data_IF_068248358338
#
_entry.id   IF_068248358338
#
_cell.length_a   1.000
_cell.length_b   1.000
_cell.length_c   1.000
_cell.angle_alpha   90.00
_cell.angle_beta   90.00
_cell.angle_gamma   90.00
#
_symmetry.space_group_name_H-M   'P 1'
#
loop_
_entity.id
_entity.type
_entity.pdbx_description
1 polymer ?
#
# COMPACT_ATOMS: atom_id res chain seq x y z
N UNK A 1 -17.48 51.84 -6.27
CA UNK A 1 -17.96 50.32 -6.23
C UNK A 1 -17.34 49.04 -6.85
N UNK A 2 -16.14 49.44 -6.67
CA UNK A 2 -15.62 48.13 -6.99
C UNK A 2 -14.88 47.06 -6.08
N UNK A 3 -14.76 47.57 -4.93
CA UNK A 3 -13.98 46.99 -3.45
C UNK A 3 -14.62 46.17 -3.37
N UNK A 4 -16.53 45.81 -3.13
CA UNK A 4 -17.18 44.88 -2.91
C UNK A 4 -17.22 43.97 -3.94
N UNK A 5 -16.80 44.01 -4.99
CA UNK A 5 -17.24 43.05 -6.11
C UNK A 5 -15.64 42.37 -6.25
N UNK A 6 -14.16 43.37 -5.80
CA UNK A 6 -13.26 42.50 -5.63
C UNK A 6 -12.93 41.73 -4.47
N UNK A 7 -13.46 41.70 -2.90
CA UNK A 7 -13.56 41.29 -1.73
C UNK A 7 -14.67 39.75 -1.99
N UNK A 8 -16.02 39.94 -2.61
CA UNK A 8 -16.74 38.54 -3.16
C UNK A 8 -15.89 37.62 -4.16
N UNK A 9 -15.16 38.74 -5.02
CA UNK A 9 -14.10 37.33 -5.95
C UNK A 9 -13.37 36.54 -5.36
N UNK A 10 -12.40 37.14 -4.51
CA UNK A 10 -11.07 36.70 -3.31
C UNK A 10 -12.17 35.71 -2.77
N UNK A 11 -12.96 36.09 -2.02
CA UNK A 11 -13.80 35.10 -1.25
C UNK A 11 -14.19 33.98 -1.94
N UNK A 12 -14.50 34.17 -3.14
CA UNK A 12 -14.87 32.58 -3.83
C UNK A 12 -13.67 31.26 -4.42
N UNK A 13 -12.81 32.54 -4.81
CA UNK A 13 -11.80 31.98 -5.39
C UNK A 13 -11.09 30.78 -4.37
N UNK A 14 -10.93 31.88 -2.59
CA UNK A 14 -10.56 31.00 -1.68
C UNK A 14 -11.31 29.81 -1.37
N UNK A 15 -12.69 29.57 -1.60
CA UNK A 15 -13.63 28.30 -1.39
C UNK A 15 -13.56 27.51 -2.21
N UNK A 16 -13.24 27.88 -3.48
CA UNK A 16 -12.78 27.42 -4.37
C UNK A 16 -11.46 26.53 -4.75
N UNK A 17 -10.52 27.01 -3.79
CA UNK A 17 -9.10 26.64 -3.47
C UNK A 17 -9.25 25.50 -2.27
N UNK A 18 -10.36 26.15 -1.39
CA UNK A 18 -10.39 24.90 0.08
C UNK A 18 -11.03 23.60 -0.37
N UNK A 19 -12.78 23.96 -1.62
CA UNK A 19 -12.92 22.74 -2.02
C UNK A 19 -12.27 21.60 -2.77
N UNK A 20 -11.21 22.40 -3.46
CA UNK A 20 -10.33 20.96 -4.30
C UNK A 20 -9.00 20.53 -3.59
N UNK A 21 -8.52 21.06 -2.51
CA UNK A 21 -7.82 20.17 -1.41
C UNK A 21 -8.56 19.36 -0.57
N UNK A 22 -9.76 19.69 0.23
CA UNK A 22 -10.39 18.65 0.61
C UNK A 22 -10.60 17.70 -0.31
N UNK A 23 -10.55 17.80 -1.62
CA UNK A 23 -11.24 16.32 -2.48
C UNK A 23 -9.85 15.85 -2.74
N UNK A 24 -8.68 15.99 -2.78
CA UNK A 24 -7.74 15.25 -2.92
C UNK A 24 -7.08 14.84 -1.72
N UNK A 25 -7.06 15.51 -0.94
CA UNK A 25 -7.21 14.61 0.21
C UNK A 25 -7.74 13.66 0.64
N UNK A 26 -9.39 13.33 0.15
CA UNK A 26 -10.14 12.23 0.40
C UNK A 26 -10.00 11.00 -0.57
N UNK A 27 -9.61 11.42 -1.88
CA UNK A 27 -8.80 10.60 -2.81
C UNK A 27 -7.74 10.00 -2.36
N UNK A 28 -6.46 10.44 -1.92
CA UNK A 28 -5.55 10.05 -1.27
C UNK A 28 -5.98 8.95 0.16
N UNK A 29 -6.85 9.62 1.11
CA UNK A 29 -7.04 8.83 2.37
C UNK A 29 -7.90 7.27 1.48
N UNK A 30 -8.96 7.29 0.60
CA UNK A 30 -9.64 6.22 0.05
C UNK A 30 -8.99 5.49 -1.02
N UNK A 31 -7.30 5.68 -1.59
CA UNK A 31 -6.74 4.78 -2.33
C UNK A 31 -5.80 4.84 -1.60
N UNK A 32 -4.94 4.59 -0.05
CA UNK A 32 -4.60 4.47 0.66
C UNK A 32 -5.23 3.17 1.17
N UNK A 33 -6.31 3.52 1.61
CA UNK A 33 -7.43 2.35 2.34
C UNK A 33 -7.49 0.89 0.95
N UNK A 34 -7.82 1.36 0.04
CA UNK A 34 -7.42 0.31 -1.43
C UNK A 34 -6.06 -0.35 -0.95
N UNK A 35 -5.24 0.36 -1.19
CA UNK A 35 -4.17 -0.55 -0.98
C UNK A 35 -3.66 -1.09 -0.03
N UNK A 36 -4.51 -0.57 1.28
CA UNK A 36 -4.51 -1.39 2.47
C UNK A 36 -4.91 -2.57 2.27
N UNK A 37 -6.03 -2.66 1.78
CA UNK A 37 -6.86 -3.62 2.03
C UNK A 37 -6.31 -4.74 0.64
N UNK A 38 -6.19 -4.24 -0.43
CA UNK A 38 -5.36 -5.39 -1.25
C UNK A 38 -3.92 -5.96 -0.94
N UNK A 39 -2.93 -5.07 -0.44
CA UNK A 39 -2.08 -6.20 0.48
C UNK A 39 -2.46 -7.04 1.21
N UNK A 40 -3.42 -6.99 2.31
CA UNK A 40 -4.21 -7.45 3.40
C UNK A 40 -4.31 -8.69 2.34
N UNK A 41 -5.44 -9.00 1.52
CA UNK A 41 -5.91 -10.01 0.94
C UNK A 41 -4.95 -10.68 -0.06
N UNK A 42 -3.54 -10.08 -0.47
CA UNK A 42 -2.29 -10.51 -0.78
C UNK A 42 -1.64 -11.70 0.47
N UNK A 43 -1.60 -11.26 1.30
CA UNK A 43 -0.86 -11.95 2.49
C UNK A 43 -2.18 -12.76 3.46
N UNK A 44 -3.61 -13.16 2.90
CA UNK A 44 -4.51 -13.73 3.13
C UNK A 44 -4.22 -15.01 2.20
N UNK A 45 -3.78 -14.87 0.64
CA UNK A 45 -3.55 -16.12 -0.65
C UNK A 45 -2.32 -16.42 -0.14
N UNK A 46 -1.41 -15.80 0.36
CA UNK A 46 0.25 -16.11 0.40
C UNK A 46 0.18 -17.00 1.73
N UNK A 47 -0.32 -17.11 2.99
CA UNK A 47 -0.84 -17.64 3.82
C UNK A 47 -0.98 -18.81 3.41
N UNK A 48 -2.05 -18.83 2.67
CA UNK A 48 -2.42 -20.62 2.17
C UNK A 48 -1.41 -21.35 1.80
N UNK A 49 -0.86 -20.86 0.53
CA UNK A 49 -0.22 -21.59 -0.25
C UNK A 49 1.37 -21.99 0.64
N UNK A 50 2.00 -21.11 1.24
CA UNK A 50 3.12 -21.01 1.82
C UNK A 50 2.92 -21.80 3.03
N UNK A 51 1.86 -21.96 3.67
CA UNK A 51 1.36 -22.71 4.86
C UNK A 51 1.61 -24.69 4.11
N UNK A 52 1.32 -24.53 2.94
CA UNK A 52 1.18 -26.41 1.99
C UNK A 52 2.43 -26.29 1.57
N UNK A 53 3.27 -25.19 0.91
CA UNK A 53 4.87 -25.51 0.36
C UNK A 53 5.72 -25.95 1.18
N UNK A 54 5.38 -24.41 2.12
CA UNK A 54 7.03 -24.66 3.41
C UNK A 54 6.04 -24.28 4.53
N UNK A 55 5.83 -25.28 5.24
CA UNK A 55 5.21 -25.57 6.49
C UNK A 55 5.75 -25.16 7.67
N UNK A 56 7.25 -25.61 7.47
CA UNK A 56 8.48 -25.68 8.52
C UNK A 56 8.63 -24.36 8.70
N UNK A 57 8.70 -23.10 7.76
CA UNK A 57 9.34 -21.82 7.57
C UNK A 57 7.92 -20.44 7.40
N UNK A 58 7.15 -21.14 6.94
CA UNK A 58 6.41 -20.20 6.50
C UNK A 58 5.14 -19.50 6.73
N UNK A 59 4.67 -20.86 7.79
CA UNK A 59 3.53 -21.11 8.23
C UNK A 59 2.27 -19.98 8.58
N UNK A 60 2.98 -19.47 9.49
CA UNK A 60 2.31 -18.65 10.21
C UNK A 60 3.01 -16.79 9.84
N UNK A 61 4.23 -16.57 9.25
CA UNK A 61 4.85 -15.49 8.64
C UNK A 61 3.92 -14.37 8.05
N UNK A 62 3.24 -14.89 7.16
CA UNK A 62 2.17 -14.26 6.44
C UNK A 62 1.20 -13.38 7.13
N UNK A 63 0.48 -14.56 8.25
CA UNK A 63 -0.51 -13.78 9.41
C UNK A 63 0.00 -13.21 10.05
N UNK A 64 1.47 -13.29 10.44
CA UNK A 64 1.80 -12.34 11.17
C UNK A 64 2.37 -10.74 10.49
N UNK A 65 3.02 -10.85 9.29
CA UNK A 65 2.93 -9.70 8.84
C UNK A 65 1.72 -8.89 8.59
N UNK A 66 0.60 -9.80 8.53
CA UNK A 66 -0.92 -9.02 8.53
C UNK A 66 -1.12 -8.27 9.65
N UNK A 67 -1.01 -8.88 10.74
CA UNK A 67 -0.56 -7.93 12.33
C UNK A 67 0.32 -7.13 12.62
N UNK A 68 1.08 -7.11 11.56
CA UNK A 68 2.20 -6.26 11.68
C UNK A 68 1.64 -4.92 11.06
N UNK A 69 1.25 -5.26 9.68
CA UNK A 69 0.73 -4.14 9.12
C UNK A 69 -0.64 -3.63 9.57
N UNK A 70 -1.63 -4.27 10.22
CA UNK A 70 -2.36 -2.95 11.30
C UNK A 70 -1.99 -2.78 12.42
N UNK A 71 -0.89 -3.43 13.08
CA UNK A 71 -0.29 -2.67 14.27
C UNK A 71 0.70 -1.01 13.57
N UNK A 72 1.18 -1.39 12.28
CA UNK A 72 1.92 -0.39 11.96
C UNK A 72 1.18 0.90 11.62
N UNK A 73 0.17 0.45 10.37
CA UNK A 73 -1.18 2.06 9.79
C UNK A 73 -1.76 2.00 11.49
N UNK A 74 -2.13 1.47 12.09
CA UNK A 74 -2.95 2.13 13.16
C UNK A 74 -4.79 2.62 12.80
N UNK A 75 -5.04 1.37 11.54
CA UNK A 75 -6.29 1.92 11.05
C UNK A 75 -7.18 2.36 11.98
N UNK A 76 -8.41 3.01 11.47
CA UNK A 76 -9.82 3.31 11.94
C UNK A 76 -10.75 1.52 11.97
N UNK A 77 -11.46 1.07 13.02
CA UNK A 77 -11.94 0.47 13.53
C UNK A 77 -12.52 -0.10 11.59
N UNK A 78 -13.02 0.62 11.10
CA UNK A 78 -14.03 0.15 9.54
C UNK A 78 -12.85 -0.51 8.30
N UNK A 79 -11.84 0.19 8.72
CA UNK A 79 -10.76 0.02 7.48
C UNK A 79 -10.16 -1.10 8.15
N UNK A 80 -9.56 -1.19 9.44
CA UNK A 80 -9.56 -2.91 10.02
C UNK A 80 -10.47 -3.98 9.61
N UNK A 81 -11.30 -3.54 9.87
CA UNK A 81 -12.38 -4.80 9.51
C UNK A 81 -12.48 -5.28 7.82
N UNK A 82 -12.65 -3.90 7.26
CA UNK A 82 -11.84 -4.11 5.34
C UNK A 82 -10.61 -5.37 5.43
N UNK A 83 -9.89 -4.46 5.83
CA UNK A 83 -8.62 -5.42 5.88
C UNK A 83 -8.63 -6.81 6.57
N UNK A 84 -9.25 -6.96 7.50
CA UNK A 84 -9.16 -8.40 7.86
C UNK A 84 -10.43 -9.30 7.03
N UNK A 85 -11.07 -8.49 6.44
CA UNK A 85 -12.13 -9.50 5.75
C UNK A 85 -11.13 -9.73 4.45
N UNK A 86 -10.54 -8.54 3.80
CA UNK A 86 -9.84 -8.81 2.25
C UNK A 86 -9.05 -10.03 2.82
N UNK A 87 -8.34 -10.05 3.79
CA UNK A 87 -7.31 -11.08 4.16
C UNK A 87 -7.88 -13.07 4.12
N UNK A 88 -8.98 -12.61 4.92
CA UNK A 88 -10.30 -14.09 4.78
C UNK A 88 -10.61 -14.06 3.43
N UNK A 89 -11.07 -13.66 2.75
CA UNK A 89 -11.40 -13.73 1.25
C UNK A 89 -10.02 -14.11 0.42
N UNK A 90 -9.12 -13.68 0.56
CA UNK A 90 -7.55 -14.16 -0.09
C UNK A 90 -7.50 -15.47 0.02
N UNK A 91 -7.40 -15.22 1.81
CA UNK A 91 -6.77 -17.26 1.88
C UNK A 91 -8.07 -18.16 1.53
N UNK A 92 -9.31 -17.69 1.43
CA UNK A 92 -10.72 -18.70 0.85
C UNK A 92 -10.19 -19.03 -0.41
N UNK A 93 -9.60 -17.82 -1.39
CA UNK A 93 -9.76 -17.71 -2.55
C UNK A 93 -8.62 -18.73 -3.17
N UNK A 94 -7.32 -18.38 -2.26
CA UNK A 94 -6.38 -19.48 -2.91
C UNK A 94 -6.58 -21.05 -2.24
N UNK A 95 -7.29 -20.82 -1.05
CA UNK A 95 -7.66 -22.69 -0.63
C UNK A 95 -8.98 -23.41 -1.84
N UNK A 96 -9.73 -22.28 -2.01
CA UNK A 96 -10.17 -22.81 -3.14
C UNK A 96 -10.30 -23.56 -4.47
N UNK A 97 -8.98 -22.60 -4.95
CA UNK A 97 -8.05 -22.83 -6.22
C UNK A 97 -7.15 -23.73 -6.09
N UNK A 98 -6.28 -24.19 -5.05
CA UNK A 98 -4.92 -24.78 -4.63
C UNK A 98 -5.03 -25.66 -3.39
N UNK A 99 -5.44 -26.69 -3.40
CA UNK A 99 -5.63 -27.79 -2.48
C UNK A 99 -4.51 -28.65 -1.98
N UNK A 100 -3.48 -28.65 -2.81
CA UNK A 100 -1.97 -29.58 -2.32
C UNK A 100 -0.74 -28.18 -2.92
N UNK A 101 0.05 -28.39 -3.02
CA UNK A 101 1.28 -27.63 -3.51
C UNK A 101 1.77 -28.36 -5.12
N UNK A 102 1.95 -27.54 -5.70
CA UNK A 102 2.20 -28.27 -7.00
C UNK A 102 2.61 -26.58 -7.97
N UNK A 103 3.62 -26.90 -8.89
CA UNK A 103 4.31 -25.81 -9.67
C UNK A 103 3.47 -24.41 -9.47
N UNK A 104 2.21 -24.75 -10.10
CA UNK A 104 0.93 -23.53 -10.09
C UNK A 104 0.75 -22.79 -8.94
N UNK A 105 0.70 -23.41 -7.90
CA UNK A 105 0.75 -23.00 -6.83
C UNK A 105 1.78 -22.24 -6.38
N UNK A 106 3.19 -22.43 -6.35
CA UNK A 106 4.35 -21.88 -6.29
C UNK A 106 4.65 -20.20 -7.04
N UNK A 107 4.34 -20.49 -8.31
CA UNK A 107 4.08 -19.69 -9.57
C UNK A 107 3.14 -18.62 -9.07
N UNK A 108 1.83 -18.89 -8.83
CA UNK A 108 1.12 -18.06 -8.30
C UNK A 108 1.38 -17.22 -6.94
N UNK A 109 2.04 -18.00 -6.23
CA UNK A 109 2.85 -17.14 -4.72
C UNK A 109 3.61 -16.55 -5.49
N UNK A 110 4.66 -16.59 -6.19
CA UNK A 110 5.77 -15.84 -6.68
C UNK A 110 5.04 -14.31 -6.84
N UNK A 111 4.14 -14.67 -8.29
CA UNK A 111 3.25 -13.47 -8.62
C UNK A 111 2.62 -12.62 -7.96
N UNK A 112 2.26 -13.27 -6.75
CA UNK A 112 1.17 -12.53 -5.73
C UNK A 112 2.49 -11.84 -4.88
N UNK A 113 3.29 -12.24 -4.61
CA UNK A 113 4.34 -11.84 -3.74
C UNK A 113 5.08 -10.39 -4.53
N UNK A 114 5.04 -10.40 -6.38
CA UNK A 114 5.71 -9.59 -6.79
C UNK A 114 4.19 -8.21 -6.81
N UNK A 115 3.21 -8.76 -6.64
CA UNK A 115 2.02 -7.50 -6.42
C UNK A 115 1.84 -7.17 -5.18
N UNK A 116 2.39 -7.72 -4.37
CA UNK A 116 2.42 -7.10 -2.69
C UNK A 116 3.47 -6.08 -3.04
N UNK A 117 4.36 -6.28 -3.73
CA UNK A 117 5.65 -4.79 -3.64
C UNK A 117 5.06 -4.10 -4.00
N UNK A 118 4.46 -4.22 -4.97
CA UNK A 118 3.87 -2.79 -5.63
C UNK A 118 2.59 -2.60 -4.66
N UNK A 119 2.18 -2.79 -3.66
CA UNK A 119 0.80 -1.98 -2.68
C UNK A 119 2.26 -1.56 -2.00
N UNK A 120 3.37 -2.24 -1.34
CA UNK A 120 4.22 -1.32 -0.36
C UNK A 120 4.49 -0.37 -0.90
N UNK A 121 4.97 -0.59 -2.12
CA UNK A 121 5.99 0.94 -3.06
C UNK A 121 4.59 1.86 -3.07
N UNK A 122 3.52 1.99 -3.11
CA UNK A 122 2.18 2.68 -3.09
C UNK A 122 2.37 3.72 -1.99
N UNK A 123 1.91 2.51 -0.57
CA UNK A 123 1.45 3.01 0.38
C UNK A 123 3.38 4.06 1.48
N UNK A 124 3.83 3.81 1.08
CA UNK A 124 5.31 3.92 1.22
C UNK A 124 5.95 5.45 0.45
N UNK A 125 5.34 5.68 -0.50
CA UNK A 125 5.41 6.58 -2.11
C UNK A 125 5.70 8.11 -1.22
N UNK A 126 4.38 8.85 -0.12
CA UNK A 126 4.32 9.54 -0.15
C UNK A 126 5.63 9.78 1.54
N UNK A 127 6.36 8.89 1.77
CA UNK A 127 6.94 9.12 3.05
C UNK A 127 8.45 8.87 2.32
N UNK A 128 8.58 8.35 1.46
CA UNK A 128 9.37 8.59 0.39
C UNK A 128 10.18 10.02 0.18
N UNK A 129 9.10 10.48 -0.52
CA UNK A 129 9.47 11.51 -0.84
C UNK A 129 9.44 12.62 -0.07
N UNK A 130 8.87 12.61 1.18
CA UNK A 130 9.03 13.48 2.04
C UNK A 130 10.84 13.61 2.71
N UNK A 131 11.33 12.29 2.55
CA UNK A 131 12.08 12.11 3.68
C UNK A 131 13.25 12.81 2.32
N UNK A 132 12.94 12.29 0.78
CA UNK A 132 13.76 12.83 0.29
C UNK A 132 14.09 14.64 -0.19
N UNK A 133 12.87 15.35 0.23
CA UNK A 133 12.87 16.81 0.31
C UNK A 133 13.69 17.15 0.97
N UNK A 134 13.43 16.50 2.74
CA UNK A 134 14.47 16.47 4.16
C UNK A 134 15.90 16.66 3.37
N UNK A 135 16.41 15.58 2.98
CA UNK A 135 16.90 14.71 2.42
C UNK A 135 18.08 15.80 1.43
N UNK A 136 17.19 16.70 0.76
CA UNK A 136 17.80 17.35 -0.51
C UNK A 136 18.96 18.44 -0.14
N UNK A 137 18.71 18.83 0.97
CA UNK A 137 20.31 19.90 1.42
C UNK A 137 21.66 18.92 1.86
N UNK A 138 21.69 18.37 1.33
CA UNK A 138 23.29 17.75 1.18
C UNK A 138 23.60 16.46 0.85
N UNK A 139 22.68 15.53 0.50
CA UNK A 139 23.04 13.88 0.21
C UNK A 139 23.35 14.04 -0.95
N UNK A 140 24.81 13.31 -0.98
CA UNK A 140 25.32 12.83 -2.14
C UNK A 140 24.50 11.32 -2.15
N UNK A 141 24.10 11.26 -3.14
CA UNK A 141 23.52 9.80 -3.30
C UNK A 141 23.98 9.01 -4.37
N UNK A 142 24.55 8.07 -3.81
CA UNK A 142 26.06 7.20 -4.14
C UNK A 142 25.16 6.62 -5.57
N UNK A 143 24.62 6.87 -6.66
CA UNK A 143 24.10 6.07 -7.85
C UNK A 143 25.66 5.57 -8.48
N UNK A 144 25.74 3.77 -7.70
CA UNK A 144 26.87 3.15 -8.61
C UNK A 144 27.00 3.65 -9.74
N UNK A 145 28.31 4.31 -9.96
CA UNK A 145 29.20 4.42 -11.40
C UNK A 145 29.06 3.39 -12.34
N UNK A 146 28.81 2.93 -13.36
CA UNK A 146 28.90 2.29 -14.52
C UNK A 146 29.98 2.80 -15.19
N UNK A 147 31.56 2.48 -14.38
CA UNK A 147 32.62 3.08 -15.02
C UNK A 147 33.06 1.59 -15.41
N UNK A 148 33.17 0.48 -16.82
CA UNK A 148 33.40 -0.42 -17.69
C UNK A 148 34.92 1.20 -17.96
N UNK A 149 36.04 0.38 -18.04
CA UNK A 149 37.16 0.67 -18.63
C UNK A 149 38.20 1.24 -17.29
N UNK A 150 39.19 0.38 -16.33
CA UNK A 150 40.63 0.83 -16.66
C UNK A 150 40.89 -1.24 -15.86
#
# INVERSE_FOLDING_TARGET
MMRPLVLIAVLIAAAAIAASNAAAQENEWRDRQAALSGLARIYGELHHIRRMCEPRYEADVWRDRMKKLIELEEPSFDVREAMVKAFNAGYSTAQNRYSYCDRQAEDFAAARAAQGDAYIRSLTAPLYEAMRGDDAEGVTVWRGANTDNR
#
